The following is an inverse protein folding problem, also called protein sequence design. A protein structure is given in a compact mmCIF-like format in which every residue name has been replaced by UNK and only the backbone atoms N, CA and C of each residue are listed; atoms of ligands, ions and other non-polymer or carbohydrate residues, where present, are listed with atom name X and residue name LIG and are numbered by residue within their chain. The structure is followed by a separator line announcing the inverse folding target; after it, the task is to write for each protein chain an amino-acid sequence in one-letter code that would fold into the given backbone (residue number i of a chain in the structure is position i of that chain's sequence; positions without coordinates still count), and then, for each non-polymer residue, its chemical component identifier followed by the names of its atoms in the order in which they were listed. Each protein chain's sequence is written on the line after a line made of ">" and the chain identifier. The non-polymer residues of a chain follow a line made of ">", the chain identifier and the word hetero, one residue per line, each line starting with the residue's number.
data_IF_739612263855
#
_entry.id   IF_739612263855
#
_cell.length_a   1.000
_cell.length_b   1.000
_cell.length_c   1.000
_cell.angle_alpha   90.00
_cell.angle_beta   90.00
_cell.angle_gamma   90.00
#
_symmetry.space_group_name_H-M   'P 1'
#
loop_
_entity.id
_entity.type
_entity.pdbx_description
1 polymer ?
#
# COMPACT_ATOMS: atom_id res chain seq x y z
N UNK A 1 -22.82 -1.86 29.80
CA UNK A 1 -23.56 -1.49 28.65
C UNK A 1 -23.61 -0.32 27.58
N UNK A 2 -22.85 -1.27 26.26
CA UNK A 2 -22.66 -0.10 24.96
C UNK A 2 -24.05 0.30 24.77
N UNK A 3 -24.03 1.99 24.80
CA UNK A 3 -25.06 2.69 24.08
C UNK A 3 -24.84 2.62 22.67
N UNK A 4 -25.99 2.36 22.39
CA UNK A 4 -27.08 2.14 20.76
C UNK A 4 -25.98 3.45 20.44
N UNK A 5 -25.79 4.24 20.77
CA UNK A 5 -25.06 5.62 20.14
C UNK A 5 -23.70 5.03 19.88
N UNK A 6 -23.41 4.48 21.01
CA UNK A 6 -21.50 4.11 20.66
C UNK A 6 -21.38 2.90 20.12
N UNK A 7 -22.11 2.33 19.54
CA UNK A 7 -22.08 0.97 19.08
C UNK A 7 -22.15 1.64 17.21
N UNK A 8 -23.03 2.56 16.88
CA UNK A 8 -23.39 3.16 15.57
C UNK A 8 -22.04 4.33 15.08
N UNK A 9 -21.59 4.89 16.13
CA UNK A 9 -20.47 5.94 16.33
C UNK A 9 -19.15 4.83 15.37
N UNK A 10 -18.87 4.02 16.48
CA UNK A 10 -17.71 2.65 16.07
C UNK A 10 -17.37 2.43 14.86
N UNK A 11 -19.22 1.63 14.32
CA UNK A 11 -19.39 1.26 12.95
C UNK A 11 -19.39 2.14 12.35
N UNK A 12 -19.77 3.14 12.40
CA UNK A 12 -19.80 4.24 10.94
C UNK A 12 -18.70 4.88 10.84
N UNK A 13 -17.52 4.95 12.06
CA UNK A 13 -16.32 5.75 12.07
C UNK A 13 -15.13 4.62 11.47
N UNK A 14 -15.30 3.48 11.87
CA UNK A 14 -14.43 2.21 11.38
C UNK A 14 -14.87 2.02 9.56
N UNK A 15 -15.88 1.85 9.51
CA UNK A 15 -16.32 1.41 8.15
C UNK A 15 -16.27 3.03 6.80
N UNK A 16 -16.30 4.16 7.74
CA UNK A 16 -15.73 4.59 6.64
C UNK A 16 -14.64 4.90 5.83
N UNK A 17 -13.66 4.89 7.34
CA UNK A 17 -12.42 4.67 7.13
C UNK A 17 -11.81 3.72 6.21
N UNK A 18 -12.39 2.58 6.56
CA UNK A 18 -12.17 1.26 5.70
C UNK A 18 -12.65 1.50 4.04
N UNK A 19 -13.81 1.90 4.00
CA UNK A 19 -14.32 2.58 2.73
C UNK A 19 -13.37 3.36 2.31
N UNK A 20 -12.76 4.01 2.75
CA UNK A 20 -11.51 5.65 1.74
C UNK A 20 -10.37 4.70 1.64
N UNK A 21 -10.09 3.71 2.28
CA UNK A 21 -8.32 2.90 2.41
C UNK A 21 -8.81 1.98 1.12
N UNK A 22 -10.27 1.33 1.03
CA UNK A 22 -10.15 1.02 -0.61
C UNK A 22 -10.47 1.75 -1.57
N UNK A 23 -10.73 2.67 -1.63
CA UNK A 23 -10.95 3.48 -3.04
C UNK A 23 -9.65 4.13 -3.31
N UNK A 24 -8.88 4.34 -1.91
CA UNK A 24 -7.73 5.34 -1.93
C UNK A 24 -6.81 4.55 -2.39
N UNK A 25 -6.65 3.09 -1.76
CA UNK A 25 -5.72 1.78 -2.15
C UNK A 25 -6.46 1.18 -4.10
N UNK A 26 -7.43 1.26 -4.12
CA UNK A 26 -7.80 0.78 -5.77
C UNK A 26 -7.54 1.78 -6.59
N UNK A 27 -7.12 3.43 -6.48
CA UNK A 27 -7.11 4.34 -7.20
C UNK A 27 -5.12 3.91 -7.57
N UNK A 28 -4.72 4.44 -6.50
CA UNK A 28 -3.15 3.46 -5.98
C UNK A 28 -3.02 2.67 -6.90
N UNK A 29 -3.43 1.64 -6.87
CA UNK A 29 -3.27 0.18 -7.77
C UNK A 29 -3.06 0.35 -9.20
N UNK A 30 -4.17 1.48 -9.64
CA UNK A 30 -4.90 1.47 -11.30
C UNK A 30 -3.97 2.37 -11.86
N UNK A 31 -3.27 3.47 -10.76
CA UNK A 31 -2.46 4.60 -11.20
C UNK A 31 -1.26 3.45 -11.59
N UNK A 32 -0.79 2.84 -10.62
CA UNK A 32 0.19 1.69 -10.78
C UNK A 32 0.58 1.12 -12.13
N UNK A 33 -0.85 0.07 -12.53
CA UNK A 33 -1.37 -0.55 -13.89
C UNK A 33 -0.97 -0.19 -14.51
N UNK A 34 -1.29 1.60 -15.13
CA UNK A 34 -1.79 2.33 -16.01
C UNK A 34 0.09 2.93 -16.50
N UNK A 35 0.68 2.21 -17.08
CA UNK A 35 2.09 2.85 -17.52
C UNK A 35 2.68 4.26 -18.44
N UNK A 36 1.59 4.63 -18.69
CA UNK A 36 1.51 6.11 -19.47
C UNK A 36 0.63 7.20 -18.53
N UNK A 37 0.69 6.93 -17.05
CA UNK A 37 0.07 8.04 -15.79
C UNK A 37 1.52 8.37 -15.63
N UNK A 38 0.92 10.19 -15.37
CA UNK A 38 1.96 10.74 -15.12
C UNK A 38 2.59 10.91 -13.66
N UNK A 39 4.06 10.38 -13.64
CA UNK A 39 4.74 9.80 -12.05
C UNK A 39 4.47 10.80 -11.58
N UNK A 40 3.63 11.99 -11.42
CA UNK A 40 3.49 13.03 -10.78
C UNK A 40 2.57 12.48 -9.16
N UNK A 41 1.92 11.18 -9.38
CA UNK A 41 0.78 10.92 -8.30
C UNK A 41 0.97 9.44 -7.92
N UNK A 42 1.65 9.32 -6.83
CA UNK A 42 2.05 8.01 -5.92
C UNK A 42 2.69 8.28 -5.02
N UNK A 43 3.69 7.03 -4.98
CA UNK A 43 4.70 7.12 -3.69
C UNK A 43 6.11 7.81 -4.22
N UNK A 44 6.37 8.60 -3.51
CA UNK A 44 7.92 9.15 -4.56
C UNK A 44 8.85 9.21 -3.48
N UNK A 45 9.64 7.95 -3.46
CA UNK A 45 10.81 8.08 -2.53
C UNK A 45 12.30 7.67 -3.63
N UNK A 46 13.31 7.97 -3.04
CA UNK A 46 14.60 8.01 -4.22
C UNK A 46 14.84 7.14 -5.36
N UNK A 47 14.19 5.23 -4.66
CA UNK A 47 14.55 4.17 -6.08
C UNK A 47 13.36 4.35 -7.13
N UNK A 48 12.00 4.71 -6.27
CA UNK A 48 10.96 5.18 -7.87
C UNK A 48 11.04 6.43 -8.39
N UNK A 49 11.84 7.35 -8.04
CA UNK A 49 12.06 8.54 -8.56
C UNK A 49 13.26 7.96 -10.25
N UNK A 50 13.97 7.46 -9.74
CA UNK A 50 15.11 6.93 -10.42
C UNK A 50 14.55 5.70 -11.64
N UNK A 51 13.73 5.03 -11.54
CA UNK A 51 12.88 4.25 -12.23
C UNK A 51 11.59 4.03 -11.81
N UNK A 52 10.97 3.82 -13.16
CA UNK A 52 9.60 3.80 -13.87
C UNK A 52 8.79 2.41 -13.36
N UNK A 53 9.66 1.44 -13.69
CA UNK A 53 8.98 0.01 -13.12
C UNK A 53 9.27 0.02 -11.78
N UNK A 54 10.20 0.18 -11.13
CA UNK A 54 9.97 0.41 -9.70
C UNK A 54 8.86 1.20 -9.04
N UNK A 55 8.61 1.99 -9.59
CA UNK A 55 7.35 3.31 -9.02
C UNK A 55 6.20 1.88 -9.33
N UNK A 56 6.13 1.75 -10.70
CA UNK A 56 5.13 1.05 -10.67
C UNK A 56 4.33 0.07 -9.80
N UNK A 57 5.73 -1.19 -9.57
CA UNK A 57 5.88 -2.15 -8.49
C UNK A 57 5.31 -1.93 -7.27
N UNK A 58 5.43 -0.84 -6.81
CA UNK A 58 6.10 -0.43 -5.41
C UNK A 58 4.51 0.58 -5.21
N UNK A 59 3.95 1.42 -5.91
CA UNK A 59 2.58 2.23 -5.56
C UNK A 59 1.38 0.26 -6.27
N UNK A 60 1.68 -0.56 -6.90
CA UNK A 60 0.65 -1.66 -7.21
C UNK A 60 0.38 -1.85 -5.90
N UNK A 61 1.86 -2.30 -5.27
CA UNK A 61 1.88 -3.45 -3.79
C UNK A 61 1.15 -2.40 -2.87
N UNK A 62 1.84 -1.60 -2.71
CA UNK A 62 1.32 -0.54 -1.45
C UNK A 62 -0.43 -0.25 -1.76
N UNK A 63 -1.27 -0.31 -3.16
CA UNK A 63 -2.19 -0.18 -3.51
C UNK A 63 -3.10 -1.22 -3.26
N UNK A 64 -2.57 -2.15 -3.04
CA UNK A 64 -3.26 -3.80 -2.88
C UNK A 64 -3.15 -3.63 -1.36
N UNK A 65 -2.33 -3.48 -0.46
CA UNK A 65 -2.31 -3.63 0.68
C UNK A 65 -3.04 -2.68 1.36
N UNK A 66 -3.61 -1.84 1.15
CA UNK A 66 -4.50 -0.55 1.14
C UNK A 66 -5.76 -0.90 1.26
N UNK A 67 -6.18 -1.66 0.11
CA UNK A 67 -7.27 -2.40 -0.43
C UNK A 67 -7.44 -3.29 0.72
N UNK A 68 -6.63 -3.97 1.04
CA UNK A 68 -6.71 -5.53 1.83
C UNK A 68 -7.14 -4.95 2.98
N UNK A 69 -6.19 -3.92 4.01
CA UNK A 69 -6.74 -3.22 4.78
C UNK A 69 -7.62 -2.55 4.70
N UNK A 70 -8.37 -1.70 3.94
CA UNK A 70 -10.00 -1.26 4.45
C UNK A 70 -10.71 -2.21 4.40
N UNK A 71 -10.31 -3.37 3.46
CA UNK A 71 -11.52 -4.56 3.99
C UNK A 71 -11.53 -5.14 5.37
N UNK A 72 -9.97 -5.29 5.71
CA UNK A 72 -10.61 -6.05 7.39
C UNK A 72 -10.54 -4.89 7.76
N UNK A 73 -10.75 -3.15 8.05
CA UNK A 73 -11.04 -2.39 8.71
C UNK A 73 -12.90 -2.41 8.83
N UNK A 74 -13.44 -2.66 7.64
CA UNK A 74 -14.48 -2.73 7.35
C UNK A 74 -15.32 -3.95 8.27
N UNK A 75 -14.47 -5.22 7.68
CA UNK A 75 -14.84 -6.47 8.66
C UNK A 75 -14.75 -6.45 10.61
N UNK A 76 -13.95 -5.44 11.04
CA UNK A 76 -13.40 -5.53 12.22
C UNK A 76 -14.32 -4.33 12.88
N UNK A 77 -15.06 -3.21 12.10
CA UNK A 77 -15.71 -2.29 12.24
C UNK A 77 -17.05 -2.85 12.93
N UNK A 78 -17.39 -4.61 12.17
CA UNK A 78 -18.66 -5.34 12.81
C UNK A 78 -18.38 -5.66 14.01
N UNK A 79 -17.27 -5.94 14.18
CA UNK A 79 -16.36 -6.67 15.66
C UNK A 79 -16.32 -6.41 16.59
N UNK A 80 -15.93 -5.21 16.33
CA UNK A 80 -15.13 -3.98 17.20
C UNK A 80 -16.38 -3.80 18.21
N UNK A 81 -17.12 -3.27 18.29
CA UNK A 81 -18.05 -2.95 18.61
C UNK A 81 -18.59 -3.51 19.68
N UNK A 82 -18.55 -5.03 19.29
CA UNK A 82 -18.73 -5.83 20.59
C UNK A 82 -17.93 -6.18 21.97
N UNK A 83 -16.85 -5.55 21.41
CA UNK A 83 -15.42 -5.74 22.68
C UNK A 83 -15.55 -4.36 23.56
N UNK A 84 -15.82 -3.29 22.94
CA UNK A 84 -16.02 -2.17 23.62
C UNK A 84 -14.52 -1.46 24.09
N UNK A 85 -13.37 -1.41 22.77
CA UNK A 85 -12.59 -1.08 23.27
C UNK A 85 -11.88 -0.32 22.03
N UNK A 86 -11.69 1.07 22.04
CA UNK A 86 -11.68 2.25 21.04
C UNK A 86 -10.25 1.68 20.45
N UNK A 87 -9.26 1.48 21.52
CA UNK A 87 -7.54 1.94 20.89
C UNK A 87 -7.67 0.62 20.59
N UNK A 88 -8.30 -0.64 20.00
CA UNK A 88 -7.84 -1.70 19.39
C UNK A 88 -8.78 -1.13 18.21
N UNK A 89 -9.60 -0.49 17.77
CA UNK A 89 -9.67 0.66 16.30
C UNK A 89 -8.94 1.42 15.88
N UNK A 90 -8.36 2.00 17.21
CA UNK A 90 -7.53 2.90 16.91
C UNK A 90 -6.12 2.24 16.42
N UNK A 91 -5.56 1.23 16.63
CA UNK A 91 -4.46 0.47 16.77
C UNK A 91 -4.70 0.23 15.28
N UNK A 92 -5.84 -0.23 15.03
CA UNK A 92 -6.16 -1.61 13.46
C UNK A 92 -5.89 -0.13 12.52
N UNK A 93 -6.13 0.87 12.80
CA UNK A 93 -6.29 2.03 12.19
C UNK A 93 -4.63 2.75 11.52
N UNK A 94 -3.85 3.12 12.42
CA UNK A 94 -2.69 3.02 12.84
C UNK A 94 -1.61 2.19 12.36
N UNK A 95 -1.17 0.82 12.73
CA UNK A 95 -0.34 0.22 13.27
C UNK A 95 -0.29 0.22 11.74
N UNK A 96 -0.96 -0.31 10.81
CA UNK A 96 -0.97 -0.75 9.42
C UNK A 96 0.27 -0.13 8.99
N UNK A 97 -0.75 1.60 9.28
CA UNK A 97 0.17 2.78 8.50
C UNK A 97 1.64 2.91 8.84
N UNK A 98 1.92 2.41 10.00
CA UNK A 98 3.16 2.59 10.63
C UNK A 98 4.38 1.78 10.20
N UNK A 99 3.27 0.62 9.23
CA UNK A 99 4.41 -0.50 9.12
C UNK A 99 4.49 -0.37 7.46
N UNK A 100 3.34 0.00 6.66
CA UNK A 100 3.59 0.50 5.41
C UNK A 100 4.61 1.35 4.46
N UNK A 101 4.94 2.08 5.83
CA UNK A 101 6.06 3.05 5.06
C UNK A 101 7.04 2.96 5.15
N UNK A 102 7.83 1.87 5.99
CA UNK A 102 8.88 0.92 6.03
C UNK A 102 8.74 0.43 5.47
N UNK A 103 7.42 -0.50 4.84
CA UNK A 103 7.87 -1.84 4.16
C UNK A 103 7.97 -1.47 2.77
N UNK A 104 7.38 -0.63 2.66
CA UNK A 104 7.53 -0.14 0.69
C UNK A 104 8.58 0.81 0.52
N UNK A 105 9.67 1.76 1.13
CA UNK A 105 10.60 1.99 1.40
C UNK A 105 11.51 0.55 1.28
N UNK A 106 11.61 -0.26 1.82
CA UNK A 106 12.64 -1.52 2.09
C UNK A 106 11.96 -2.01 0.46
N UNK A 107 10.70 -2.28 0.68
CA UNK A 107 10.96 -3.15 -1.44
C UNK A 107 11.32 -2.14 -2.30
N UNK A 108 11.06 -0.97 -2.33
CA UNK A 108 11.59 -0.17 -3.54
C UNK A 108 13.04 -0.46 -3.61
N UNK A 109 14.14 -0.23 -2.57
CA UNK A 109 15.17 -0.71 -2.28
C UNK A 109 15.50 -1.73 -3.41
N UNK A 110 15.08 -2.65 -2.26
CA UNK A 110 15.37 -4.38 -3.00
C UNK A 110 14.85 -4.47 -4.35
N UNK A 111 13.76 -4.02 -4.89
CA UNK A 111 13.35 -3.77 -6.41
C UNK A 111 14.49 -3.06 -7.84
N UNK A 112 15.13 -2.32 -6.72
CA UNK A 112 16.04 -1.19 -7.80
C UNK A 112 17.52 -1.96 -7.62
N UNK A 113 17.64 -3.07 -6.65
CA UNK A 113 18.60 -3.97 -7.00
C UNK A 113 18.78 -5.08 -7.54
N UNK A 114 17.46 -5.33 -7.78
CA UNK A 114 17.58 -6.54 -8.56
C UNK A 114 17.67 -6.32 -10.47
N UNK A 115 16.93 -4.79 -10.58
CA UNK A 115 16.96 -3.82 -11.99
C UNK A 115 18.09 -3.65 -11.89
N UNK A 116 18.84 -3.38 -11.12
CA UNK A 116 20.31 -3.39 -11.57
C UNK A 116 21.25 -4.03 -11.92
N UNK A 117 21.03 -5.83 -10.88
CA UNK A 117 21.69 -6.56 -11.46
C UNK A 117 21.33 -7.13 -12.74
N UNK A 118 20.16 -7.36 -12.75
CA UNK A 118 19.64 -7.36 -14.46
C UNK A 118 20.28 -7.08 -15.09
N UNK A 119 20.59 -5.70 -15.55
CA UNK A 119 20.93 -4.41 -16.50
C UNK A 119 22.65 -5.22 -16.73
N UNK A 120 23.29 -5.19 -15.68
CA UNK A 120 24.55 -5.47 -15.42
C UNK A 120 24.15 -7.35 -16.24
N UNK A 121 23.83 -7.93 -16.30
CA UNK A 121 23.92 -9.29 -16.44
C UNK A 121 23.73 -9.41 -18.15
N UNK A 122 22.71 -8.62 -18.81
CA UNK A 122 22.50 -8.56 -19.82
C UNK A 122 23.69 -7.90 -20.87
N UNK A 123 24.16 -6.74 -20.09
CA UNK A 123 25.28 -6.21 -20.55
C UNK A 123 26.53 -7.26 -21.11
N UNK A 124 26.61 -8.02 -19.92
CA UNK A 124 27.78 -8.55 -19.70
C UNK A 124 27.84 -10.05 -21.10
N UNK A 125 26.52 -10.27 -21.10
CA UNK A 125 26.14 -10.96 -21.91
C UNK A 125 26.30 -10.79 -23.46
N UNK A 126 25.99 -9.35 -23.73
CA UNK A 126 25.95 -8.68 -24.99
C UNK A 126 26.74 -8.39 -25.68
N UNK A 127 28.25 -8.25 -24.81
CA UNK A 127 29.92 -8.24 -25.13
C UNK A 127 29.67 -9.17 -25.34
N UNK A 128 29.69 -10.61 -24.92
CA UNK A 128 30.30 -12.03 -25.22
C UNK A 128 29.52 -12.19 -26.02
N UNK A 129 28.64 -11.96 -26.94
CA UNK A 129 28.18 -12.70 -28.44
C UNK A 129 28.53 -11.56 -29.51
N UNK A 130 29.44 -10.33 -29.15
CA UNK A 130 29.92 -9.41 -30.35
C UNK A 130 31.48 -9.79 -30.39
N UNK A 131 32.03 -10.46 -29.75
CA UNK A 131 33.21 -10.97 -29.16
C UNK A 131 33.57 -12.56 -29.74
#
# INVERSE_FOLDING_TARGET
>A
MLTTNAFFALFFFGSSFGLLFVLVGYFTYHLGKKKTVNSFIGVKIPPTIRNQDVWMNVNMRIGLLMILHGIFLVIFSVILPLMYNPFLLLASLFLPLAIYLPYGIWYAYHLESQYTQTSQTNNTQAIKQTA
#
